data_IF_304741152923
#
_entry.id   IF_304741152923
#
_cell.length_a   1.000
_cell.length_b   1.000
_cell.length_c   1.000
_cell.angle_alpha   90.00
_cell.angle_beta   90.00
_cell.angle_gamma   90.00
#
_symmetry.space_group_name_H-M   'P 1'
#
loop_
_entity.id
_entity.type
_entity.pdbx_description
1 polymer ?
#
# COMPACT_ATOMS: atom_id res chain seq x y z
N UNK A 1 24.09 -2.29 -12.15
CA UNK A 1 23.18 -2.81 -10.63
C UNK A 1 22.26 -1.58 -9.97
N UNK A 2 20.95 -1.45 -10.46
CA UNK A 2 20.57 -0.12 -9.56
C UNK A 2 20.29 -0.42 -8.30
N UNK A 3 19.46 0.67 -7.41
CA UNK A 3 19.01 -0.22 -5.93
C UNK A 3 18.83 -0.62 -5.94
N UNK A 4 17.11 -1.30 -6.49
CA UNK A 4 16.22 -2.34 -6.23
C UNK A 4 17.00 -3.63 -6.72
N UNK A 5 17.78 -3.87 -7.51
CA UNK A 5 18.39 -4.87 -7.14
C UNK A 5 19.33 -5.62 -6.41
N UNK A 6 20.22 -4.52 -5.94
CA UNK A 6 21.01 -4.35 -4.77
C UNK A 6 20.06 -5.06 -3.41
N UNK A 7 19.33 -4.24 -2.90
CA UNK A 7 17.85 -4.36 -2.28
C UNK A 7 17.52 -6.12 -2.58
N UNK A 8 17.14 -6.13 -3.65
CA UNK A 8 16.53 -7.99 -3.88
C UNK A 8 17.51 -8.66 -3.90
N UNK A 9 18.68 -8.68 -3.97
CA UNK A 9 19.49 -9.60 -3.61
C UNK A 9 20.23 -10.03 -2.51
N UNK A 10 19.65 -8.82 -1.28
CA UNK A 10 20.26 -8.65 -0.12
C UNK A 10 18.98 -9.52 0.54
N UNK A 11 17.80 -9.09 0.13
CA UNK A 11 16.38 -9.89 0.66
C UNK A 11 16.84 -11.35 0.11
N UNK A 12 17.20 -12.23 -0.87
CA UNK A 12 17.30 -13.02 -1.55
C UNK A 12 18.11 -14.24 -0.45
N UNK A 13 19.17 -13.46 0.00
CA UNK A 13 20.19 -13.85 0.76
C UNK A 13 19.70 -14.15 1.86
N UNK A 14 18.85 -12.89 2.70
CA UNK A 14 18.59 -13.15 4.20
C UNK A 14 17.33 -14.25 4.27
N UNK A 15 16.94 -14.16 3.58
CA UNK A 15 15.65 -14.70 3.15
C UNK A 15 14.66 -14.82 4.50
N UNK A 16 13.90 -13.28 4.22
CA UNK A 16 12.92 -13.00 4.99
C UNK A 16 11.74 -13.98 5.26
N UNK A 17 10.77 -13.83 5.76
CA UNK A 17 9.84 -14.96 6.29
C UNK A 17 8.25 -13.98 5.72
N UNK A 18 8.58 -12.63 4.84
CA UNK A 18 7.89 -11.58 4.40
C UNK A 18 7.93 -10.10 4.58
N UNK A 19 7.52 -9.02 3.77
CA UNK A 19 7.98 -7.98 2.94
C UNK A 19 6.79 -7.04 3.63
N UNK A 20 7.38 -6.04 4.66
CA UNK A 20 6.67 -4.82 4.85
C UNK A 20 7.47 -3.81 4.06
N UNK A 21 5.84 -3.04 2.99
CA UNK A 21 6.63 -2.15 2.10
C UNK A 21 6.12 -0.65 2.37
N UNK A 22 6.82 0.47 2.53
CA UNK A 22 6.22 1.59 2.95
C UNK A 22 6.66 2.37 1.66
N UNK A 23 5.34 3.17 0.48
CA UNK A 23 5.38 3.57 -0.39
C UNK A 23 5.81 4.80 -0.32
N UNK A 24 7.03 5.06 -0.08
CA UNK A 24 7.53 6.63 0.66
C UNK A 24 7.42 7.32 -1.07
N UNK A 25 7.80 8.47 -1.33
CA UNK A 25 8.27 9.51 -2.66
C UNK A 25 8.30 9.21 -3.74
N UNK A 26 8.81 9.71 -4.50
CA UNK A 26 8.93 9.72 -6.08
C UNK A 26 9.41 8.37 -7.12
N UNK A 27 10.40 7.42 -5.76
CA UNK A 27 10.75 6.45 -6.99
C UNK A 27 10.17 4.82 -6.56
N UNK A 28 9.37 5.20 -5.37
CA UNK A 28 8.45 3.61 -5.17
C UNK A 28 7.48 3.27 -5.79
N UNK A 29 6.68 4.44 -6.16
CA UNK A 29 5.74 4.22 -7.20
C UNK A 29 5.80 3.64 -8.63
N UNK A 30 6.57 4.41 -9.09
CA UNK A 30 6.94 3.63 -10.65
C UNK A 30 7.60 2.54 -10.56
N UNK A 31 8.13 1.74 -9.44
CA UNK A 31 8.55 0.59 -9.39
C UNK A 31 7.53 -0.77 -8.64
N UNK A 32 6.32 -0.63 -8.29
CA UNK A 32 5.33 -0.66 -8.06
C UNK A 32 5.34 -2.00 -8.54
N UNK A 33 4.80 -2.27 -9.81
CA UNK A 33 5.09 -3.41 -10.64
C UNK A 33 6.64 -4.94 -10.53
N UNK A 34 7.70 -4.08 -10.04
CA UNK A 34 8.50 -4.37 -9.61
C UNK A 34 9.07 -5.00 -8.57
N UNK A 35 8.23 -4.60 -7.80
CA UNK A 35 8.54 -4.62 -6.24
C UNK A 35 7.45 -5.84 -6.02
N UNK A 36 6.56 -6.00 -6.45
CA UNK A 36 5.46 -7.00 -6.06
C UNK A 36 5.67 -8.01 -7.15
N UNK A 37 6.17 -8.08 -8.31
CA UNK A 37 6.86 -9.34 -8.87
C UNK A 37 7.86 -9.79 -8.00
N UNK A 38 8.94 -8.49 -7.64
CA UNK A 38 9.76 -9.80 -6.92
C UNK A 38 9.66 -10.53 -5.68
N UNK A 39 8.23 -9.80 -5.17
CA UNK A 39 8.05 -10.47 -3.62
C UNK A 39 7.54 -12.03 -4.33
N UNK A 40 6.58 -11.68 -5.30
CA UNK A 40 5.81 -12.80 -5.63
C UNK A 40 7.16 -14.10 -6.34
N UNK A 41 8.14 -13.76 -7.27
CA UNK A 41 9.40 -14.71 -7.62
C UNK A 41 9.61 -15.03 -6.41
N UNK A 42 10.11 -14.79 -5.51
CA UNK A 42 10.75 -14.79 -4.07
C UNK A 42 9.49 -15.53 -3.18
N UNK A 43 8.70 -15.53 -3.34
CA UNK A 43 7.66 -16.61 -2.40
C UNK A 43 7.41 -15.56 -1.42
N UNK A 44 7.77 -14.67 -0.87
CA UNK A 44 7.81 -13.31 0.10
C UNK A 44 6.58 -13.18 0.19
N UNK A 45 5.53 -13.31 1.05
CA UNK A 45 3.86 -12.60 1.34
C UNK A 45 4.68 -11.02 2.28
N UNK A 46 3.59 -10.08 1.37
CA UNK A 46 3.82 -8.67 1.05
C UNK A 46 2.68 -7.49 1.42
N UNK A 47 3.55 -6.66 2.50
CA UNK A 47 2.07 -5.80 2.96
C UNK A 47 2.47 -4.83 2.34
N UNK A 48 1.47 -4.30 1.88
CA UNK A 48 1.80 -2.30 1.79
C UNK A 48 0.67 -1.17 2.40
N UNK A 49 1.46 -0.52 2.49
CA UNK A 49 0.30 1.10 2.75
C UNK A 49 -0.15 1.85 1.92
N UNK A 50 -0.57 1.57 0.98
CA UNK A 50 -1.05 1.70 -0.24
C UNK A 50 -1.90 0.81 -1.13
N UNK A 51 -2.87 0.74 -1.68
CA UNK A 51 -4.11 -0.27 -2.40
C UNK A 51 -3.35 -0.28 -3.63
N UNK A 52 -2.83 0.81 -4.41
CA UNK A 52 -1.81 1.00 -5.54
C UNK A 52 -0.95 -0.37 -5.80
N UNK A 53 -0.32 -0.50 -4.66
CA UNK A 53 0.60 -1.72 -4.90
C UNK A 53 -0.01 -2.96 -5.09
N UNK A 54 -0.87 -3.00 -4.15
CA UNK A 54 -2.09 -4.42 -4.23
C UNK A 54 -2.61 -4.65 -5.84
N UNK A 55 -3.19 -3.69 -6.58
CA UNK A 55 -3.77 -3.61 -7.70
C UNK A 55 -2.32 -3.99 -8.50
N UNK A 56 -0.92 -3.40 -8.28
CA UNK A 56 0.16 -3.64 -8.84
C UNK A 56 0.51 -5.27 -8.96
N UNK A 57 -0.49 -5.98 -8.07
CA UNK A 57 0.17 -7.33 -7.96
C UNK A 57 0.61 -7.76 -6.35
N UNK A 58 0.84 -6.81 -5.70
CA UNK A 58 1.20 -7.71 -4.18
C UNK A 58 0.05 -8.00 -3.63
N UNK A 59 0.46 -8.62 -1.94
CA UNK A 59 -0.48 -9.26 -1.58
C UNK A 59 -1.70 -8.86 -1.08
N UNK A 60 -1.37 -7.89 0.19
CA UNK A 60 -2.57 -6.85 0.47
C UNK A 60 -1.98 -5.27 1.16
N UNK A 61 -3.02 -4.92 1.60
CA UNK A 61 -2.78 -3.22 1.75
C UNK A 61 -3.22 -3.18 3.08
N UNK A 62 -2.67 -2.39 4.20
CA UNK A 62 -3.81 -1.71 4.61
C UNK A 62 -2.51 -0.10 5.01
N UNK A 63 -3.27 0.39 4.74
CA UNK A 63 -3.05 2.26 4.67
C UNK A 63 -4.25 3.25 4.79
N UNK A 64 -3.84 4.16 4.48
CA UNK A 64 -5.18 5.28 4.73
C UNK A 64 -5.63 5.29 3.35
N UNK A 65 -7.21 5.86 3.20
CA UNK A 65 -8.01 6.15 2.07
C UNK A 65 -7.11 7.14 1.19
N UNK A 66 -6.38 7.33 0.18
CA UNK A 66 -6.04 8.56 -0.39
C UNK A 66 -6.77 9.04 -0.84
N UNK A 67 -8.05 8.68 -1.71
CA UNK A 67 -8.95 9.19 -2.28
C UNK A 67 -10.05 10.12 -1.19
N UNK A 68 -9.75 9.81 0.19
CA UNK A 68 -10.73 10.48 1.47
C UNK A 68 -9.73 11.37 2.04
N UNK A 69 -8.64 11.24 1.71
CA UNK A 69 -7.04 12.40 2.04
C UNK A 69 -7.55 13.25 1.04
N UNK A 70 -7.50 13.02 -0.33
CA UNK A 70 -7.59 14.47 -1.23
C UNK A 70 -9.09 14.87 -1.31
N UNK A 71 -9.98 14.24 -0.72
CA UNK A 71 -11.17 15.16 -0.61
C UNK A 71 -11.48 15.86 0.83
N UNK A 72 -10.67 15.78 1.86
CA UNK A 72 -10.44 16.30 2.83
C UNK A 72 -9.51 17.47 2.28
N UNK A 73 -8.42 17.46 1.51
CA UNK A 73 -7.54 18.83 0.92
C UNK A 73 -8.52 19.71 0.26
N UNK A 74 -9.54 19.79 -0.72
CA UNK A 74 -10.33 20.35 -1.34
C UNK A 74 -11.15 20.74 -0.24
N UNK A 75 -11.71 20.53 0.78
CA UNK A 75 -12.32 21.16 1.69
C UNK A 75 -11.78 21.99 2.51
N UNK A 76 -10.04 21.71 3.01
CA UNK A 76 -9.44 23.17 2.99
C UNK A 76 -9.03 24.00 2.39
N UNK A 77 -8.59 24.19 1.18
CA UNK A 77 -8.84 24.65 -0.10
C UNK A 77 -10.26 25.36 0.24
N UNK A 78 -11.01 24.83 -0.29
CA UNK A 78 -12.43 25.77 -0.08
C UNK A 78 -12.77 26.91 1.14
N UNK A 79 -12.09 26.22 2.09
CA UNK A 79 -11.87 26.93 3.75
C UNK A 79 -11.40 28.36 3.19
N UNK A 80 -10.28 28.12 2.39
CA UNK A 80 -9.23 29.03 2.68
C UNK A 80 -9.35 30.14 1.29
N UNK A 81 -10.24 29.78 0.24
CA UNK A 81 -10.13 31.02 -0.92
C UNK A 81 -11.82 31.64 -0.22
N UNK A 82 -12.32 30.75 0.63
CA UNK A 82 -13.72 31.70 1.51
C UNK A 82 -13.06 32.81 2.72
N UNK A 83 -11.84 32.85 2.84
CA UNK A 83 -11.08 33.57 3.71
C UNK A 83 -10.86 33.70 5.00
N UNK A 84 -10.97 31.55 5.25
CA UNK A 84 -10.20 31.28 6.32
C UNK A 84 -8.40 31.18 6.32
N UNK A 85 -7.64 31.64 7.08
CA UNK A 85 -6.38 31.10 7.66
C UNK A 85 -6.02 30.17 7.48
N UNK A 86 -5.17 29.33 7.20
CA UNK A 86 -4.54 28.15 6.63
C UNK A 86 -3.81 27.82 8.41
N UNK A 87 -2.88 29.21 9.40
CA UNK A 87 -2.95 28.92 10.50
C UNK A 87 -4.19 28.38 11.73
N UNK A 88 -5.38 28.58 11.55
CA UNK A 88 -7.06 28.97 12.11
C UNK A 88 -7.25 27.33 11.58
N UNK A 89 -7.01 26.63 10.99
CA UNK A 89 -7.40 25.56 10.40
C UNK A 89 -7.03 24.44 11.15
N UNK A 90 -7.65 23.60 11.67
CA UNK A 90 -7.00 22.21 12.59
C UNK A 90 -6.40 21.09 11.55
N UNK A 91 -5.15 20.77 12.58
CA UNK A 91 -4.22 19.87 11.79
C UNK A 91 -5.10 18.25 11.89
N UNK A 92 -5.37 17.42 10.80
CA UNK A 92 -5.94 16.63 11.01
C UNK A 92 -5.24 15.26 10.69
N UNK A 93 -5.30 14.01 11.24
CA UNK A 93 -5.18 13.22 10.90
C UNK A 93 -6.19 12.18 10.19
N UNK A 94 -5.72 11.12 8.96
CA UNK A 94 -6.94 10.18 8.23
C UNK A 94 -7.15 9.62 9.32
N UNK A 95 -8.68 9.39 9.33
CA UNK A 95 -9.64 8.55 9.70
C UNK A 95 -10.05 7.28 9.32
N UNK A 96 -10.04 7.64 7.65
CA UNK A 96 -10.69 6.21 7.07
C UNK A 96 -9.16 5.42 6.25
N UNK A 97 -9.25 3.92 6.96
CA UNK A 97 -8.38 3.36 6.24
C UNK A 97 -8.97 2.12 5.57
N UNK A 98 -7.95 1.71 4.64
CA UNK A 98 -8.43 0.82 3.20
C UNK A 98 -7.69 -0.49 3.77
N UNK A 99 -8.53 -1.57 3.78
CA UNK A 99 -7.59 -2.91 3.69
C UNK A 99 -8.07 -3.99 2.74
N UNK A 100 -7.48 -4.20 1.59
CA UNK A 100 -6.90 -4.72 0.53
C UNK A 100 -6.68 -5.63 0.35
N UNK A 101 -7.16 -7.27 0.05
CA UNK A 101 -6.41 -8.25 -0.39
C UNK A 101 -6.25 -8.99 -1.80
N UNK A 102 -5.40 -9.40 -2.31
CA UNK A 102 -5.63 -9.79 -3.67
C UNK A 102 -5.65 -11.48 -3.56
N UNK A 103 -6.56 -11.67 -3.85
CA UNK A 103 -6.56 -13.59 -3.61
C UNK A 103 -5.54 -14.15 -5.04
N UNK A 104 -5.52 -13.68 -5.98
CA UNK A 104 -4.97 -14.23 -7.01
C UNK A 104 -3.53 -14.31 -6.59
N UNK A 105 -3.02 -13.24 -6.25
CA UNK A 105 -1.74 -13.09 -5.10
C UNK A 105 -1.45 -14.21 -4.40
N UNK A 106 -2.51 -14.60 -3.67
CA UNK A 106 -2.49 -15.38 -2.44
C UNK A 106 -2.42 -16.83 -2.52
N UNK A 107 -3.52 -17.29 -4.11
CA UNK A 107 -2.80 -18.58 -4.34
C UNK A 107 -1.72 -18.62 -5.11
N UNK A 108 -1.15 -17.73 -5.81
CA UNK A 108 -0.17 -18.05 -6.46
C UNK A 108 1.05 -18.14 -5.37
N UNK A 109 1.26 -17.29 -4.09
CA UNK A 109 2.16 -18.10 -2.79
C UNK A 109 1.80 -19.26 -2.24
N UNK A 110 0.50 -19.66 -2.49
CA UNK A 110 -0.02 -21.06 -1.85
C UNK A 110 -0.40 -20.68 -0.57
N UNK A 111 -0.98 -19.68 -0.23
CA UNK A 111 -1.18 -19.13 1.32
C UNK A 111 -2.81 -19.21 0.73
N UNK A 112 -3.52 -19.62 2.14
CA UNK A 112 -4.75 -20.00 1.99
C UNK A 112 -4.74 -18.27 3.61
N UNK A 113 -6.01 -17.87 2.48
CA UNK A 113 -6.43 -16.64 3.76
C UNK A 113 -7.51 -16.71 4.84
N UNK A 114 -7.08 -16.50 6.02
CA UNK A 114 -8.35 -16.65 6.71
C UNK A 114 -9.44 -16.11 6.49
N UNK A 115 -10.79 -16.83 6.94
CA UNK A 115 -11.93 -16.42 6.69
C UNK A 115 -12.21 -14.27 7.52
N UNK A 116 -11.65 -14.68 8.90
CA UNK A 116 -11.45 -13.48 9.79
C UNK A 116 -10.83 -11.97 9.08
N UNK A 117 -9.62 -12.62 8.33
CA UNK A 117 -9.14 -11.62 7.43
C UNK A 117 -10.08 -11.07 6.32
N UNK A 118 -10.43 -12.06 5.64
CA UNK A 118 -11.38 -11.69 4.34
C UNK A 118 -12.55 -10.87 4.79
N UNK A 119 -13.58 -11.20 6.05
CA UNK A 119 -14.70 -10.78 6.01
C UNK A 119 -13.72 -9.02 6.98
N UNK A 120 -12.98 -8.61 7.26
CA UNK A 120 -12.36 -7.48 7.73
C UNK A 120 -11.51 -6.79 6.31
N UNK A 121 -11.73 -7.30 5.21
CA UNK A 121 -11.47 -6.36 3.83
C UNK A 121 -12.34 -5.93 3.80
N UNK A 122 -12.29 -4.24 3.13
CA UNK A 122 -12.80 -3.35 2.36
C UNK A 122 -12.93 -3.92 0.85
N UNK A 123 -11.97 -4.05 0.45
CA UNK A 123 -12.06 -5.22 -1.04
C UNK A 123 -11.16 -6.21 -0.97
N UNK A 124 -11.45 -7.30 -1.88
CA UNK A 124 -10.97 -8.28 -2.15
C UNK A 124 -11.06 -8.34 -3.69
N UNK A 125 -9.22 -8.48 -3.95
CA UNK A 125 -9.38 -8.99 -5.93
C UNK A 125 -9.08 -10.40 -6.00
N UNK A 126 -9.79 -11.19 -7.08
CA UNK A 126 -10.13 -11.94 -7.19
C UNK A 126 -9.18 -12.77 -8.83
#
# INVERSE_FOLDING_TARGET
>A
MDDFERVFAALNKQRPDGLYVIIGGGVMRPNLKRIAGFALKSRLPSVYDNKEAVDAGGLMSYGADLAASYRRVAYYIDKILKGAKPADLPVEQPTKFEFVINLKTARALGLTIPQTLLLRADQVIE
#
